data_IF_119883360731
#
_entry.id   IF_119883360731
#
_cell.length_a   1.000
_cell.length_b   1.000
_cell.length_c   1.000
_cell.angle_alpha   90.00
_cell.angle_beta   90.00
_cell.angle_gamma   90.00
#
_symmetry.space_group_name_H-M   'P 1'
#
loop_
_entity.id
_entity.type
_entity.pdbx_description
1 polymer ?
#
# COMPACT_ATOMS: atom_id res chain seq x y z
N UNK A 1 6.46 12.53 15.92
CA UNK A 1 6.72 10.44 16.27
C UNK A 1 5.71 9.87 15.52
N UNK A 2 6.24 9.00 14.29
CA UNK A 2 5.39 7.85 14.48
C UNK A 2 4.78 7.08 15.32
N UNK A 3 3.41 7.07 15.25
CA UNK A 3 2.84 5.96 16.48
C UNK A 3 2.89 4.67 16.70
N UNK A 4 3.51 4.12 17.83
CA UNK A 4 3.30 2.72 17.59
C UNK A 4 2.04 1.55 17.51
N UNK A 5 1.10 2.01 16.60
CA UNK A 5 -0.26 1.31 16.82
C UNK A 5 -0.48 0.71 15.55
N UNK A 6 0.63 0.44 14.57
CA UNK A 6 0.23 -0.33 13.28
C UNK A 6 0.38 -2.02 13.41
N UNK A 7 1.10 -2.51 14.44
CA UNK A 7 1.11 -3.25 15.16
C UNK A 7 -0.36 -4.57 15.23
N UNK A 8 -1.25 -3.76 15.30
CA UNK A 8 -3.06 -4.37 15.55
C UNK A 8 -3.43 -4.49 14.32
N UNK A 9 -3.55 -3.58 12.91
CA UNK A 9 -4.55 -3.43 11.92
C UNK A 9 -3.76 -3.24 10.98
N UNK A 10 -3.39 -4.10 10.19
CA UNK A 10 -3.20 -4.23 8.61
C UNK A 10 -2.98 -2.69 7.80
N UNK A 11 -1.62 -2.01 8.68
CA UNK A 11 -1.32 -0.86 7.90
C UNK A 11 -2.62 0.47 7.58
N UNK A 12 -1.90 1.66 7.51
CA UNK A 12 -3.22 3.02 6.99
C UNK A 12 -3.57 3.02 6.35
N UNK A 13 -4.07 2.16 5.02
CA UNK A 13 -4.83 1.30 4.15
C UNK A 13 -5.70 0.63 4.28
N UNK A 14 -6.86 0.57 4.84
CA UNK A 14 -7.56 -0.94 5.09
C UNK A 14 -7.69 -1.89 4.08
N UNK A 15 -7.51 -2.85 3.88
CA UNK A 15 -7.87 -4.62 2.75
C UNK A 15 -6.91 -4.26 2.31
N UNK A 16 -5.48 -3.69 2.28
CA UNK A 16 -4.32 -4.02 2.05
C UNK A 16 -3.50 -4.78 2.58
N UNK A 17 -2.82 -6.11 2.48
CA UNK A 17 -1.82 -7.01 3.04
C UNK A 17 -0.50 -6.75 2.59
N UNK A 18 0.11 -5.65 2.87
CA UNK A 18 1.38 -5.67 2.72
C UNK A 18 2.79 -5.72 3.72
N UNK A 19 3.41 -6.40 3.54
CA UNK A 19 4.60 -6.48 4.79
C UNK A 19 5.06 -4.98 5.33
N UNK A 20 5.17 -5.18 6.66
CA UNK A 20 5.79 -4.12 7.20
C UNK A 20 6.82 -2.82 6.86
N UNK A 21 7.98 -3.50 5.55
CA UNK A 21 8.89 -2.80 5.10
C UNK A 21 8.56 -2.11 4.00
N UNK A 22 7.52 -2.66 3.11
CA UNK A 22 6.51 -2.12 2.21
C UNK A 22 5.72 -0.90 2.61
N UNK A 23 4.89 -1.21 3.87
CA UNK A 23 4.67 0.01 4.52
C UNK A 23 5.38 1.17 5.16
N UNK A 24 6.21 0.66 5.66
CA UNK A 24 7.74 1.74 6.19
C UNK A 24 8.11 2.71 4.78
N UNK A 25 7.90 2.20 3.65
CA UNK A 25 8.57 2.84 2.40
C UNK A 25 7.57 3.73 2.02
N UNK A 26 6.11 3.02 2.26
CA UNK A 26 4.92 4.23 1.76
C UNK A 26 4.81 5.01 2.48
N UNK A 27 4.99 4.83 3.99
CA UNK A 27 5.01 6.03 5.04
C UNK A 27 5.74 7.08 4.93
N UNK A 28 7.07 6.70 4.34
CA UNK A 28 8.33 7.75 4.08
C UNK A 28 7.99 8.43 2.67
N UNK A 29 7.28 8.02 2.13
CA UNK A 29 6.76 8.85 0.92
C UNK A 29 5.62 9.64 1.13
N UNK A 30 4.74 9.66 2.02
CA UNK A 30 3.87 10.25 2.90
C UNK A 30 2.37 9.41 2.08
N UNK A 31 2.41 7.98 1.49
CA UNK A 31 1.31 7.80 1.00
C UNK A 31 0.68 6.83 2.29
N UNK A 32 -0.31 7.12 2.63
CA UNK A 32 -1.25 6.67 3.45
C UNK A 32 -2.54 6.09 3.48
N UNK A 33 -3.02 7.26 2.18
CA UNK A 33 -4.54 6.22 1.64
C UNK A 33 -4.39 5.95 0.11
N UNK A 34 -5.17 5.30 0.10
CA UNK A 34 -5.42 4.45 -1.22
C UNK A 34 -5.50 5.11 -2.63
N UNK A 35 -6.12 6.52 -2.60
CA UNK A 35 -6.15 7.27 -3.41
C UNK A 35 -4.64 7.61 -4.57
N UNK A 36 -3.98 7.87 -3.17
CA UNK A 36 -1.98 8.29 -3.30
C UNK A 36 -1.89 6.83 -3.56
N UNK A 37 -2.23 5.68 -3.05
CA UNK A 37 -1.56 4.82 -3.40
C UNK A 37 -1.93 4.31 -5.19
N UNK A 38 -2.74 4.70 -5.53
CA UNK A 38 -3.35 4.44 -6.99
C UNK A 38 -2.75 5.39 -7.74
N UNK A 39 -2.72 6.80 -7.55
CA UNK A 39 -1.92 7.88 -8.58
C UNK A 39 -0.60 7.68 -8.83
N UNK A 40 0.33 6.82 -7.54
CA UNK A 40 1.59 6.45 -7.58
C UNK A 40 1.95 4.97 -8.08
N UNK A 41 1.33 3.99 -8.46
CA UNK A 41 0.87 2.51 -8.70
C UNK A 41 1.78 2.23 -9.92
N UNK A 42 1.78 2.57 -10.59
CA UNK A 42 2.90 3.08 -11.53
C UNK A 42 4.29 3.23 -11.53
N UNK A 43 4.26 4.35 -10.67
CA UNK A 43 5.66 4.68 -10.24
C UNK A 43 6.20 4.32 -9.07
N UNK A 44 5.53 3.26 -8.30
CA UNK A 44 5.77 2.98 -6.91
C UNK A 44 7.11 1.93 -7.00
N UNK A 45 7.86 1.61 -8.09
CA UNK A 45 9.02 0.85 -8.20
C UNK A 45 10.50 2.06 -8.14
N UNK A 46 10.06 3.74 -8.72
CA UNK A 46 10.84 4.27 -7.97
C UNK A 46 10.87 4.94 -6.75
N UNK A 47 10.44 4.54 -5.58
CA UNK A 47 10.41 4.86 -4.12
C UNK A 47 11.65 3.64 -3.40
N UNK A 48 11.88 4.45 -2.88
CA UNK A 48 13.10 4.18 -2.41
C UNK A 48 12.94 3.22 -1.10
N UNK A 49 13.28 1.89 -1.28
CA UNK A 49 12.96 0.87 -1.06
C UNK A 49 11.97 0.02 -1.19
N UNK A 50 11.22 0.54 -1.98
CA UNK A 50 10.62 -0.83 -3.03
C UNK A 50 11.15 -0.95 -4.24
N UNK A 51 11.88 -2.42 -4.23
CA UNK A 51 12.12 -3.13 -5.14
C UNK A 51 10.89 -3.40 -6.28
N UNK A 52 11.15 -4.30 -7.19
CA UNK A 52 10.14 -4.88 -8.50
C UNK A 52 9.48 -6.01 -7.76
N UNK A 53 10.26 -6.67 -6.81
CA UNK A 53 8.73 -7.47 -6.62
C UNK A 53 7.74 -7.22 -5.77
N UNK A 54 8.28 -5.61 -4.45
CA UNK A 54 7.42 -5.04 -4.11
C UNK A 54 6.71 -4.33 -4.31
N UNK A 55 6.75 -3.32 -5.27
CA UNK A 55 5.68 -2.78 -6.38
C UNK A 55 5.11 -3.87 -6.69
N UNK A 56 5.30 -4.44 -7.33
CA UNK A 56 4.33 -5.68 -7.94
C UNK A 56 3.46 -6.51 -6.86
N UNK A 57 3.81 -6.42 -5.65
CA UNK A 57 3.01 -7.65 -4.87
C UNK A 57 1.89 -5.90 -4.29
N UNK A 58 2.33 -4.27 -4.26
CA UNK A 58 1.71 -3.40 -4.00
C UNK A 58 0.60 -3.63 -5.00
N UNK A 59 0.41 -3.44 -6.37
CA UNK A 59 -0.47 -3.22 -7.36
C UNK A 59 -1.45 -4.61 -7.37
N UNK A 60 -0.64 -5.30 -7.37
CA UNK A 60 -1.62 -6.96 -6.94
C UNK A 60 -2.43 -6.55 -6.03
N UNK A 61 -1.55 -5.99 -4.59
CA UNK A 61 -3.08 -5.87 -3.45
C UNK A 61 -3.55 -4.62 -3.65
N UNK A 62 -3.31 -3.46 -4.58
CA UNK A 62 -4.35 -2.77 -4.83
C UNK A 62 -5.99 -3.20 -5.53
N UNK A 63 -4.65 -4.11 -6.77
CA UNK A 63 -6.17 -4.61 -7.69
C UNK A 63 -7.38 -5.47 -7.02
N UNK A 64 -6.72 -6.10 -6.02
CA UNK A 64 -7.93 -6.64 -4.87
C UNK A 64 -8.85 -5.69 -4.14
N UNK A 65 -8.19 -5.34 -3.75
CA UNK A 65 -9.19 -4.12 -3.12
C UNK A 65 -10.12 -3.55 -3.91
N UNK A 66 -9.51 -2.90 -4.93
CA UNK A 66 -10.17 -1.67 -5.69
C UNK A 66 -11.63 -2.72 -6.75
N UNK A 67 -11.08 -3.96 -6.82
CA UNK A 67 -12.38 -5.34 -7.81
C UNK A 67 -12.79 -5.58 -6.36
N UNK A 68 -12.82 -5.77 -5.64
CA UNK A 68 -13.30 -6.08 -4.58
C UNK A 68 -14.54 -5.12 -4.05
N UNK A 69 -14.57 -3.62 -4.25
CA UNK A 69 -15.56 -2.80 -4.37
C UNK A 69 -16.30 -2.56 -5.28
N UNK A 70 -15.97 -3.08 -6.32
CA UNK A 70 -16.68 -3.42 -7.91
C UNK A 70 -17.71 -4.85 -7.84
N UNK A 71 -18.32 -5.45 -6.60
CA UNK A 71 -18.94 -6.25 -6.94
C UNK A 71 -20.07 -5.64 -6.59
N UNK A 72 -21.42 -5.76 -7.21
CA UNK A 72 -23.05 -5.41 -7.45
C UNK A 72 -23.53 -7.13 -6.84
N UNK A 73 -23.85 -6.94 -5.30
CA UNK A 73 -24.81 -7.79 -4.80
C UNK A 73 -26.48 -8.20 -5.95
#
# INVERSE_FOLDING_TARGET
MPNPRWDLIGGPIRGLRLPFQAWEALRKEGITTLDRLRAMADEIHTLSGIGPKTAQLIRDELARVTSSRMAPD
#
